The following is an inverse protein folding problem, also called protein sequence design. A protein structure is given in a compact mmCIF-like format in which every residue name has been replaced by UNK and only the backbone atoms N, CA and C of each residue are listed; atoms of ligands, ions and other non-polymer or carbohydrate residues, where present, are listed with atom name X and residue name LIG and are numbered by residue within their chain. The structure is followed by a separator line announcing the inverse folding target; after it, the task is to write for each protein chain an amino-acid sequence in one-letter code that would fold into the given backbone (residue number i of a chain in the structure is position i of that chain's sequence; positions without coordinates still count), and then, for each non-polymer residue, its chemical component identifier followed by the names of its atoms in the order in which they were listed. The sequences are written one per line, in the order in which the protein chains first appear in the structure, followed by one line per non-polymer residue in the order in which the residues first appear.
data_IF_646055951405
#
_entry.id   IF_646055951405
#
_cell.length_a   1.000
_cell.length_b   1.000
_cell.length_c   1.000
_cell.angle_alpha   90.00
_cell.angle_beta   90.00
_cell.angle_gamma   90.00
#
_symmetry.space_group_name_H-M   'P 1'
#
loop_
_entity.id
_entity.type
_entity.pdbx_description
1 polymer ?
#
# COMPACT_ATOMS: atom_id res chain seq x y z
N UNK A 1 -10.91 -6.21 0.14
CA UNK A 1 -10.08 -6.41 0.67
C UNK A 1 -8.66 -5.16 0.10
N UNK A 2 -7.89 -4.66 1.25
CA UNK A 2 -6.98 -3.62 0.27
C UNK A 2 -6.32 -4.92 0.06
N UNK A 3 -5.35 -4.11 -0.76
CA UNK A 3 -4.43 -4.44 -1.14
C UNK A 3 -3.14 -4.14 -0.84
N UNK A 4 -2.39 -5.28 -0.05
CA UNK A 4 -1.19 -4.81 0.64
C UNK A 4 0.05 -4.53 -0.38
N UNK A 5 0.75 -3.40 0.03
CA UNK A 5 1.59 -2.73 -0.56
C UNK A 5 2.88 -2.94 0.03
N UNK A 6 4.57 -2.71 -0.29
CA UNK A 6 5.56 -2.89 0.34
C UNK A 6 6.43 -1.40 -0.04
N UNK A 7 6.79 -1.12 1.19
CA UNK A 7 7.95 0.32 1.43
C UNK A 7 9.07 -0.23 1.80
N UNK A 8 10.23 0.91 1.54
CA UNK A 8 11.00 0.84 1.79
C UNK A 8 11.74 2.39 2.05
N UNK A 9 12.65 2.58 3.22
CA UNK A 9 12.80 3.62 3.67
C UNK A 9 14.29 4.13 2.93
N UNK A 10 14.45 3.42 2.45
CA UNK A 10 16.27 3.54 1.58
C UNK A 10 16.01 3.44 0.02
N UNK A 11 14.77 3.36 -0.32
CA UNK A 11 15.18 3.62 -1.63
C UNK A 11 15.30 4.98 -2.11
N UNK A 12 16.32 4.78 -3.53
CA UNK A 12 16.69 5.66 -4.41
C UNK A 12 16.34 5.96 -5.27
N UNK A 13 16.20 7.44 -5.87
CA UNK A 13 15.87 7.74 -6.97
C UNK A 13 16.35 7.41 -7.99
N UNK A 14 15.97 7.40 -9.38
CA UNK A 14 16.37 6.47 -10.32
C UNK A 14 15.91 7.36 -11.58
N UNK A 15 16.08 6.80 -12.36
CA UNK A 15 15.39 7.15 -13.61
C UNK A 15 14.74 6.33 -14.94
N UNK A 16 14.16 6.63 -15.95
CA UNK A 16 13.64 5.83 -17.01
C UNK A 16 15.30 5.37 -17.99
N UNK A 17 15.14 4.13 -18.48
CA UNK A 17 16.59 4.03 -19.11
C UNK A 17 16.22 4.29 -20.79
N UNK A 18 15.01 4.10 -20.72
CA UNK A 18 14.40 3.83 -22.55
C UNK A 18 12.89 4.28 -22.18
N UNK A 19 12.49 5.26 -23.27
CA UNK A 19 11.03 5.71 -23.17
C UNK A 19 10.13 4.99 -23.23
N UNK A 20 8.50 4.92 -22.71
CA UNK A 20 7.83 4.15 -22.42
C UNK A 20 6.61 4.93 -22.78
N UNK A 21 5.72 4.11 -23.95
CA UNK A 21 4.24 4.55 -24.61
C UNK A 21 3.22 4.37 -23.20
N UNK A 22 2.34 5.35 -23.53
CA UNK A 22 1.27 5.11 -22.34
C UNK A 22 0.01 3.64 -22.22
N UNK A 23 0.82 2.76 -23.01
CA UNK A 23 0.47 1.07 -23.52
C UNK A 23 1.40 0.68 -22.94
N UNK A 24 2.72 1.13 -22.73
CA UNK A 24 4.00 -0.20 -22.42
C UNK A 24 3.16 -0.43 -20.80
N UNK A 25 3.51 -2.17 -20.94
CA UNK A 25 3.36 -2.75 -19.08
C UNK A 25 4.52 -3.16 -18.71
N UNK A 26 5.83 -2.68 -19.52
CA UNK A 26 7.29 -2.69 -18.61
C UNK A 26 7.77 -1.25 -18.61
N UNK A 27 8.92 -1.53 -17.72
CA UNK A 27 10.25 -0.24 -18.14
C UNK A 27 10.76 -0.43 -17.46
N UNK A 28 12.20 -0.25 -18.64
CA UNK A 28 13.39 -0.47 -17.62
C UNK A 28 13.64 1.04 -16.92
N UNK A 29 14.28 0.97 -15.48
CA UNK A 29 15.01 2.06 -14.68
C UNK A 29 16.63 1.66 -14.58
N UNK A 30 17.41 2.95 -13.99
CA UNK A 30 18.73 2.96 -14.60
C UNK A 30 18.92 2.69 -12.79
N UNK A 31 18.24 2.12 -12.27
CA UNK A 31 18.67 1.01 -10.76
C UNK A 31 17.89 0.99 -10.15
N UNK A 32 17.68 0.08 -9.29
CA UNK A 32 16.80 -0.55 -8.35
C UNK A 32 17.26 -0.51 -6.61
N UNK A 33 18.18 0.44 -6.84
CA UNK A 33 18.87 0.00 -4.90
C UNK A 33 17.94 0.58 -4.17
N UNK A 34 17.73 -0.04 -2.93
CA UNK A 34 17.15 0.26 -2.25
C UNK A 34 15.64 -0.15 -2.24
N UNK A 35 15.14 -0.61 -3.41
CA UNK A 35 13.52 -0.54 -3.90
C UNK A 35 13.37 -2.37 -3.13
N UNK A 36 11.74 -2.00 -2.59
CA UNK A 36 11.15 -3.24 -1.89
C UNK A 36 11.42 -4.29 -3.21
N UNK A 37 11.88 -5.67 -1.75
CA UNK A 37 11.92 -6.82 -2.48
C UNK A 37 10.67 -7.56 -2.86
N UNK A 38 9.29 -6.89 -2.43
CA UNK A 38 8.34 -7.74 -2.34
C UNK A 38 7.74 -6.75 -3.19
N UNK A 39 6.60 -7.30 -3.47
CA UNK A 39 5.34 -6.74 -4.80
C UNK A 39 3.94 -7.00 -4.31
N UNK A 40 3.50 -5.72 -4.72
CA UNK A 40 3.34 -5.09 -5.22
C UNK A 40 4.11 -3.83 -4.56
N UNK A 41 4.69 -2.74 -5.39
CA UNK A 41 5.03 -1.10 -4.81
C UNK A 41 4.85 -0.18 -5.51
N UNK A 42 4.57 1.20 -5.10
CA UNK A 42 4.25 2.19 -6.35
C UNK A 42 5.63 2.92 -6.51
N UNK A 43 5.74 3.63 -7.77
CA UNK A 43 6.44 4.50 -8.35
C UNK A 43 5.70 5.49 -8.79
N UNK A 44 6.51 7.34 -8.68
CA UNK A 44 6.05 8.39 -9.61
C UNK A 44 7.27 8.18 -10.37
N UNK A 45 6.66 8.59 -11.48
CA UNK A 45 7.14 8.73 -13.39
C UNK A 45 6.85 9.67 -13.30
N UNK A 46 7.76 10.76 -14.00
CA UNK A 46 8.14 11.88 -14.15
C UNK A 46 7.73 12.90 -12.63
N UNK A 47 8.10 12.05 -11.48
CA UNK A 47 8.07 12.18 -10.51
C UNK A 47 8.08 14.05 -10.61
N UNK A 48 7.39 14.83 -9.78
CA UNK A 48 6.80 16.46 -9.34
C UNK A 48 6.96 17.36 -10.81
N UNK A 49 6.65 16.58 -11.89
CA UNK A 49 6.44 17.11 -13.16
C UNK A 49 4.78 16.92 -13.27
N UNK A 50 4.03 18.17 -14.42
CA UNK A 50 3.14 17.57 -15.07
C UNK A 50 2.31 16.53 -15.58
N UNK A 51 3.40 15.78 -16.17
CA UNK A 51 3.04 14.55 -16.36
C UNK A 51 3.33 13.50 -15.49
N UNK A 52 3.17 13.73 -14.53
CA UNK A 52 3.85 12.82 -12.97
C UNK A 52 2.63 11.35 -13.40
N UNK A 53 2.93 10.20 -13.42
CA UNK A 53 2.35 8.64 -13.14
C UNK A 53 2.08 8.31 -11.88
N UNK A 54 0.97 7.75 -11.58
CA UNK A 54 1.79 6.75 -10.38
C UNK A 54 1.77 5.27 -11.33
N UNK A 55 2.48 4.44 -11.12
CA UNK A 55 2.35 3.15 -11.63
C UNK A 55 2.68 1.89 -10.50
N UNK A 56 2.04 1.36 -10.55
CA UNK A 56 1.95 -0.14 -9.06
C UNK A 56 3.14 -1.61 -10.26
N UNK A 57 4.32 -1.75 -9.54
CA UNK A 57 5.12 -2.39 -9.81
C UNK A 57 4.55 -3.95 -8.94
N UNK A 58 4.26 -4.85 -10.10
CA UNK A 58 3.92 -6.45 -9.76
C UNK A 58 5.30 -7.12 -9.90
N UNK A 59 6.25 -6.96 -10.67
CA UNK A 59 7.47 -7.98 -10.22
C UNK A 59 8.43 -6.78 -11.18
N UNK A 60 9.61 -7.64 -10.79
CA UNK A 60 11.22 -7.33 -11.20
C UNK A 60 11.72 -8.39 -11.67
N UNK A 61 12.96 -7.88 -12.93
CA UNK A 61 13.89 -8.55 -13.25
C UNK A 61 15.15 -8.29 -13.49
N UNK A 62 15.56 -8.14 -12.71
CA UNK A 62 16.91 -6.45 -12.61
C UNK A 62 16.47 -5.27 -12.31
N UNK A 63 16.75 -4.57 -13.72
CA UNK A 63 15.81 -2.82 -13.86
C UNK A 63 15.16 -3.14 -14.54
N UNK A 64 14.46 -4.06 -14.97
CA UNK A 64 13.42 -4.37 -15.75
C UNK A 64 12.08 -4.26 -14.71
N UNK A 65 11.05 -3.72 -15.04
CA UNK A 65 9.80 -3.42 -13.82
C UNK A 65 9.03 -3.88 -14.72
N UNK A 66 7.78 -4.57 -14.65
CA UNK A 66 6.64 -5.38 -14.57
C UNK A 66 5.31 -4.16 -14.33
N UNK A 67 4.38 -3.43 -14.52
CA UNK A 67 4.14 -2.17 -14.31
C UNK A 67 3.11 -2.15 -14.55
N UNK A 68 1.52 -1.96 -13.54
CA UNK A 68 0.42 -1.50 -13.88
C UNK A 68 0.14 0.04 -13.79
N UNK A 69 -0.62 0.43 -15.10
CA UNK A 69 -0.40 2.40 -15.33
C UNK A 69 -1.38 3.00 -15.04
N UNK A 70 -1.33 4.11 -15.19
CA UNK A 70 -2.18 5.06 -14.78
C UNK A 70 -3.12 4.62 -13.25
N UNK A 71 -2.28 4.46 -12.34
CA UNK A 71 -1.99 3.74 -11.05
C UNK A 71 -3.12 5.22 -9.91
N UNK A 72 -3.43 4.91 -9.09
CA UNK A 72 -4.29 5.57 -8.01
C UNK A 72 -4.61 7.16 -8.60
N UNK A 73 -5.65 6.88 -9.92
CA UNK A 73 -6.63 8.09 -10.09
C UNK A 73 -5.34 9.10 -11.46
N UNK A 74 -4.31 8.57 -11.64
CA UNK A 74 -3.60 9.27 -12.27
C UNK A 74 -3.67 8.25 -14.03
N UNK A 75 -3.28 9.53 -14.92
CA UNK A 75 -3.21 8.59 -16.14
C UNK A 75 -2.50 8.04 -16.87
N UNK A 76 -2.34 6.92 -18.01
CA UNK A 76 -1.46 6.49 -18.18
C UNK A 76 -0.71 7.57 -19.78
N UNK A 77 0.63 7.73 -19.43
CA UNK A 77 0.72 8.83 -20.62
C UNK A 77 2.83 8.06 -20.80
N UNK A 78 2.78 8.87 -21.89
CA UNK A 78 4.15 8.53 -22.71
C UNK A 78 5.18 9.17 -22.00
N UNK A 79 6.35 8.39 -21.63
CA UNK A 79 7.55 8.92 -21.03
C UNK A 79 8.65 8.58 -21.37
N UNK A 80 9.49 10.27 -21.85
CA UNK A 80 10.66 9.89 -22.16
C UNK A 80 12.10 8.88 -21.36
N UNK A 81 13.11 8.80 -21.91
CA UNK A 81 14.47 8.61 -21.16
C UNK A 81 14.73 9.53 -20.44
N UNK A 82 15.10 9.51 -19.31
CA UNK A 82 16.18 10.10 -17.94
C UNK A 82 14.20 10.78 -17.15
N UNK A 83 12.89 10.67 -17.32
CA UNK A 83 11.95 10.32 -16.66
C UNK A 83 12.57 10.01 -15.02
N UNK A 84 12.34 11.10 -14.04
CA UNK A 84 12.77 10.93 -12.94
C UNK A 84 11.32 9.86 -12.39
N UNK A 85 11.86 9.03 -11.64
CA UNK A 85 11.58 7.96 -10.80
C UNK A 85 12.02 7.86 -9.66
N UNK A 86 10.84 8.05 -8.72
CA UNK A 86 10.81 7.59 -7.46
C UNK A 86 9.47 6.94 -6.15
N UNK A 87 10.45 5.75 -5.68
CA UNK A 87 9.22 5.42 -4.67
C UNK A 87 8.22 6.22 -3.52
N UNK A 88 7.18 5.93 -3.78
CA UNK A 88 6.20 7.08 -3.47
C UNK A 88 5.35 5.79 -2.21
N UNK A 89 4.50 7.07 -1.14
CA UNK A 89 3.80 6.38 -0.13
C UNK A 89 2.42 7.16 -1.49
N UNK A 90 1.50 6.52 -1.58
CA UNK A 90 0.55 7.02 -2.39
C UNK A 90 -0.99 7.29 -1.40
N UNK A 91 -1.98 7.70 -1.99
CA UNK A 91 -3.05 8.22 -1.12
C UNK A 91 -4.43 6.92 -1.19
N UNK A 92 -4.14 6.29 -1.73
CA UNK A 92 -4.62 4.75 -1.15
C UNK A 92 -3.98 4.06 -0.33
N UNK A 93 -3.03 4.15 -0.26
CA UNK A 93 -2.81 3.77 0.94
C UNK A 93 -3.08 4.67 2.96
N UNK A 94 -3.04 5.68 3.00
CA UNK A 94 -4.23 6.17 3.76
C UNK A 94 -5.45 6.04 3.96
N UNK A 95 -6.07 5.70 2.50
CA UNK A 95 -7.13 5.56 2.51
C UNK A 95 -7.42 4.14 3.21
N UNK A 96 -6.64 3.26 2.87
CA UNK A 96 -6.57 1.74 3.20
C UNK A 96 -6.08 1.21 4.68
N UNK A 97 -5.67 2.59 5.05
CA UNK A 97 -4.99 2.24 6.51
C UNK A 97 -6.59 2.91 7.30
N UNK A 98 -6.70 4.14 7.07
CA UNK A 98 -7.68 4.80 7.70
C UNK A 98 -9.05 3.75 7.57
N UNK A 99 -9.74 3.26 6.65
CA UNK A 99 -10.67 1.74 6.38
C UNK A 99 -10.46 1.26 7.70
N UNK A 100 -9.03 0.47 7.73
CA UNK A 100 -8.68 -0.49 8.54
C UNK A 100 -9.02 0.12 10.14
N UNK A 101 -9.05 1.44 10.26
CA UNK A 101 -8.87 1.86 11.86
C UNK A 101 -10.74 1.92 11.95
N UNK A 102 -11.16 2.17 10.99
CA UNK A 102 -12.85 2.20 11.38
C UNK A 102 -13.38 0.74 11.34
N UNK A 103 -12.71 -0.59 10.89
CA UNK A 103 -13.05 -1.32 11.10
C UNK A 103 -13.67 -1.62 12.23
N UNK A 104 -15.13 -2.17 12.40
CA UNK A 104 -15.68 -3.15 13.86
C UNK A 104 -16.07 -4.43 13.91
N UNK A 105 -15.51 -4.66 13.12
CA UNK A 105 -15.88 -6.87 12.69
C UNK A 105 -14.95 -7.07 11.83
N UNK A 106 -14.86 -8.63 12.33
CA UNK A 106 -13.56 -9.47 11.58
C UNK A 106 -11.90 -8.78 11.40
N UNK A 107 -11.70 -7.39 12.35
CA UNK A 107 -10.24 -7.39 12.68
C UNK A 107 -9.25 -8.05 13.42
N UNK A 108 -8.42 -8.43 13.02
CA UNK A 108 -7.30 -9.23 13.74
C UNK A 108 -8.07 -10.71 14.23
N UNK A 109 -8.79 -11.36 13.70
CA UNK A 109 -9.68 -12.39 14.18
C UNK A 109 -10.71 -11.86 15.43
N UNK A 110 -11.16 -10.90 15.23
CA UNK A 110 -11.81 -10.35 16.27
C UNK A 110 -13.10 -10.54 15.91
N UNK A 111 -14.64 -10.88 16.09
CA UNK A 111 -15.67 -10.95 15.08
C UNK A 111 -16.63 -9.45 15.46
N UNK A 112 -16.21 -8.86 16.52
CA UNK A 112 -16.96 -7.53 16.68
C UNK A 112 -16.15 -6.82 17.46
N UNK A 113 -14.99 -5.92 17.47
CA UNK A 113 -14.34 -4.92 18.08
C UNK A 113 -14.81 -3.72 19.34
N UNK A 114 -16.55 -3.48 18.12
CA UNK A 114 -17.21 -2.40 19.13
C UNK A 114 -17.86 -2.71 20.64
N UNK A 115 -18.04 -4.12 20.68
CA UNK A 115 -18.80 -4.62 21.11
C UNK A 115 -17.35 -5.37 22.49
N UNK A 116 -16.27 -5.34 22.25
CA UNK A 116 -15.57 -6.12 22.91
C UNK A 116 -15.57 -5.26 24.59
N UNK A 117 -16.36 -6.46 25.58
CA UNK A 117 -16.30 -6.68 26.94
C UNK A 117 -17.50 -4.86 27.41
N UNK A 118 -17.97 -4.66 26.88
CA UNK A 118 -19.00 -3.68 26.94
C UNK A 118 -20.21 -3.92 28.15
N UNK A 119 -20.26 -4.45 28.55
CA UNK A 119 -21.61 -5.51 29.37
C UNK A 119 -20.94 -6.48 30.20
N UNK A 120 -21.47 -6.89 31.20
CA UNK A 120 -21.30 -8.09 32.29
C UNK A 120 -21.55 -9.64 31.39
N UNK A 121 -23.03 -9.39 30.61
CA UNK A 121 -22.91 -10.36 29.99
C UNK A 121 -22.05 -10.64 28.70
N UNK A 122 -21.42 -9.97 27.87
CA UNK A 122 -20.80 -9.90 26.90
C UNK A 122 -19.10 -10.81 27.81
N UNK A 123 -19.17 -10.76 28.87
CA UNK A 123 -18.00 -11.67 29.40
C UNK A 123 -18.17 -12.54 30.26
N UNK A 124 -19.98 -13.07 30.13
CA UNK A 124 -20.50 -14.35 30.55
C UNK A 124 -20.41 -15.19 29.36
N UNK A 125 -20.18 -14.65 28.34
CA UNK A 125 -20.78 -14.98 26.59
C UNK A 125 -18.96 -15.25 26.61
N UNK A 126 -18.31 -14.94 26.84
CA UNK A 126 -16.50 -15.34 26.88
C UNK A 126 -16.33 -16.11 27.84
N UNK A 127 -17.30 -17.27 28.62
CA UNK A 127 -17.07 -18.09 29.70
C UNK A 127 -16.10 -17.75 30.88
N UNK A 128 -16.18 -16.20 31.11
CA UNK A 128 -15.36 -15.43 32.15
C UNK A 128 -16.46 -15.26 33.77
N UNK A 129 -16.07 -16.58 34.74
CA UNK A 129 -17.62 -15.81 35.45
C UNK A 129 -17.68 -14.67 36.02
N UNK A 130 -18.98 -14.40 36.19
CA UNK A 130 -19.46 -12.70 36.49
C UNK A 130 -19.05 -12.44 38.27
N UNK A 131 -18.74 -13.65 38.70
CA UNK A 131 -17.93 -13.90 40.49
C UNK A 131 -17.13 -12.88 40.57
N UNK A 132 -16.27 -12.66 39.11
CA UNK A 132 -14.82 -12.21 39.40
C UNK A 132 -14.81 -10.27 39.24
N UNK A 133 -16.18 -10.10 39.08
CA UNK A 133 -16.32 -8.61 38.59
C UNK A 133 -16.73 -7.61 40.15
N UNK A 134 -17.17 -8.53 41.23
CA UNK A 134 -17.87 -8.25 42.41
C UNK A 134 -16.96 -7.59 43.69
N UNK A 135 -15.58 -8.10 43.16
CA UNK A 135 -14.74 -8.38 44.07
C UNK A 135 -14.21 -6.45 44.68
N UNK A 136 -14.67 -5.91 43.73
CA UNK A 136 -13.99 -4.38 43.80
C UNK A 136 -14.86 -3.29 44.78
N UNK A 137 -15.99 -3.69 45.02
CA UNK A 137 -16.87 -2.85 45.95
C UNK A 137 -16.82 -2.42 46.86
#
# INVERSE_FOLDING_TARGET
MATKRYYSAVAQDTTLSSSITSGGTSMVVGATVGFPSSFPYALAVDYNAASEELVLVTSAAGTTLNITRGYNGTSATGHNTGAAIRHVIIAQDLTDFSAHMDLTTNVHGITNTAALLTTSTDISAAGIPVAFLTMGA
#
